data_IF_196708505829
#
_entry.id   IF_196708505829
#
_cell.length_a   1.000
_cell.length_b   1.000
_cell.length_c   1.000
_cell.angle_alpha   90.00
_cell.angle_beta   90.00
_cell.angle_gamma   90.00
#
_symmetry.space_group_name_H-M   'P 1'
#
loop_
_entity.id
_entity.type
_entity.pdbx_description
1 polymer ?
#
# COMPACT_ATOMS: atom_id res chain seq x y z
N UNK A 1 21.21 -23.82 -2.32
CA UNK A 1 21.29 -23.17 -1.58
C UNK A 1 21.59 -21.96 -2.03
N UNK A 2 23.06 -21.76 -2.28
CA UNK A 2 23.65 -20.36 -2.76
C UNK A 2 22.95 -19.74 -3.71
N UNK A 3 22.24 -20.30 -4.78
CA UNK A 3 21.75 -19.91 -6.14
C UNK A 3 20.13 -19.64 -5.83
N UNK A 4 19.90 -20.63 -4.73
CA UNK A 4 18.24 -19.70 -4.53
C UNK A 4 18.44 -18.75 -3.65
N UNK A 5 18.99 -18.63 -2.70
CA UNK A 5 19.58 -17.06 -2.12
C UNK A 5 19.68 -16.02 -2.95
N UNK A 6 20.48 -16.05 -3.83
CA UNK A 6 20.74 -15.12 -4.88
C UNK A 6 19.38 -14.83 -5.76
N UNK A 7 18.51 -15.88 -6.58
CA UNK A 7 17.25 -16.03 -6.78
C UNK A 7 15.94 -15.14 -5.65
N UNK A 8 16.23 -15.67 -4.99
CA UNK A 8 15.33 -15.53 -4.20
C UNK A 8 15.36 -13.55 -3.53
N UNK A 9 16.28 -13.10 -3.35
CA UNK A 9 16.95 -11.52 -2.96
C UNK A 9 16.51 -10.77 -4.93
N UNK A 10 16.58 -11.36 -6.16
CA UNK A 10 16.30 -10.75 -6.97
C UNK A 10 15.38 -10.42 -6.87
N UNK A 11 14.00 -11.53 -6.71
CA UNK A 11 12.70 -11.95 -5.99
C UNK A 11 11.90 -10.32 -5.43
N UNK A 12 12.83 -10.53 -4.10
CA UNK A 12 12.30 -9.61 -3.44
C UNK A 12 12.36 -7.84 -3.76
N UNK A 13 14.08 -7.36 -4.17
CA UNK A 13 13.67 -6.58 -4.78
C UNK A 13 12.86 -6.13 -6.04
N UNK A 14 12.85 -6.90 -6.62
CA UNK A 14 11.71 -7.00 -7.90
C UNK A 14 9.83 -6.67 -6.95
N UNK A 15 9.97 -7.26 -6.25
CA UNK A 15 8.42 -7.13 -5.55
C UNK A 15 8.37 -5.87 -4.86
N UNK A 16 9.22 -5.64 -4.11
CA UNK A 16 9.66 -4.27 -3.48
C UNK A 16 9.68 -2.97 -4.32
N UNK A 17 10.27 -3.05 -5.52
CA UNK A 17 10.27 -2.04 -6.70
C UNK A 17 8.68 -1.85 -7.34
N UNK A 18 8.13 -3.05 -7.54
CA UNK A 18 6.59 -2.79 -7.61
C UNK A 18 5.69 -2.28 -6.69
N UNK A 19 5.58 -2.19 -5.60
CA UNK A 19 4.85 -2.37 -4.74
C UNK A 19 5.45 -0.74 -4.46
N UNK A 20 6.93 -0.13 -4.26
CA UNK A 20 6.83 1.19 -4.28
C UNK A 20 6.81 2.14 -5.30
N UNK A 21 6.60 1.75 -6.75
CA UNK A 21 6.16 2.35 -8.10
C UNK A 21 4.75 2.06 -7.67
N UNK A 22 3.86 1.34 -7.05
CA UNK A 22 2.51 1.65 -6.69
C UNK A 22 1.75 2.53 -5.67
N UNK A 23 3.35 2.66 -4.35
CA UNK A 23 2.71 3.76 -3.57
C UNK A 23 2.93 5.03 -4.28
N UNK A 24 3.84 5.16 -4.86
CA UNK A 24 4.21 6.26 -5.53
C UNK A 24 3.32 6.94 -6.70
N UNK A 25 2.51 5.92 -7.31
CA UNK A 25 1.79 6.37 -8.69
C UNK A 25 0.26 6.78 -7.35
N UNK A 26 0.34 6.15 -6.49
CA UNK A 26 -1.18 6.11 -5.51
C UNK A 26 -1.06 7.44 -4.61
N UNK A 27 0.23 7.75 -4.26
CA UNK A 27 0.35 9.38 -3.28
C UNK A 27 -0.22 10.57 -4.86
N UNK A 28 0.47 10.43 -6.03
CA UNK A 28 0.53 11.55 -6.31
C UNK A 28 -1.11 11.46 -7.45
N UNK A 29 -2.23 10.26 -7.07
CA UNK A 29 -3.43 10.00 -7.75
C UNK A 29 -4.09 10.79 -6.01
N UNK A 30 -3.71 10.42 -5.38
CA UNK A 30 -4.48 11.20 -3.93
C UNK A 30 -4.22 12.97 -4.02
N UNK A 31 -2.79 13.08 -4.30
CA UNK A 31 -2.90 14.44 -4.89
C UNK A 31 -3.85 15.59 -5.50
N UNK A 32 -3.90 14.23 -6.89
CA UNK A 32 -4.76 15.09 -7.66
C UNK A 32 -6.25 15.12 -7.43
N UNK A 33 -6.31 13.89 -6.77
CA UNK A 33 -7.72 13.74 -6.36
C UNK A 33 -7.76 15.33 -5.08
N UNK A 34 -7.35 15.28 -4.35
CA UNK A 34 -7.47 16.79 -2.86
C UNK A 34 -7.69 17.92 -4.19
N UNK A 35 -6.63 18.06 -5.06
CA UNK A 35 -6.35 19.37 -6.23
C UNK A 35 -8.04 19.43 -7.14
N UNK A 36 -8.84 18.38 -7.36
CA UNK A 36 -10.08 18.21 -8.04
C UNK A 36 -11.15 18.52 -6.87
N UNK A 37 -10.59 17.82 -5.55
CA UNK A 37 -11.80 18.02 -4.79
C UNK A 37 -11.86 19.89 -4.67
N UNK A 38 -10.90 20.35 -4.31
CA UNK A 38 -11.20 22.04 -4.17
C UNK A 38 -11.39 22.47 -5.17
N UNK A 39 -11.31 22.20 -6.75
CA UNK A 39 -11.46 22.93 -8.04
C UNK A 39 -13.36 22.64 -8.08
N UNK A 40 -13.53 21.42 -7.25
CA UNK A 40 -14.40 20.79 -7.74
C UNK A 40 -15.01 20.49 -8.78
N UNK A 41 -13.98 19.75 -9.16
CA UNK A 41 -14.15 19.43 -10.33
C UNK A 41 -13.85 17.61 -10.48
N UNK A 42 -13.80 16.77 -10.87
CA UNK A 42 -13.44 14.79 -10.93
C UNK A 42 -12.21 15.15 -11.57
N UNK A 43 -11.56 14.25 -10.56
CA UNK A 43 -10.20 13.59 -11.16
C UNK A 43 -10.23 13.06 -12.43
N UNK A 44 -8.83 13.38 -12.97
CA UNK A 44 -9.28 12.98 -14.84
C UNK A 44 -9.00 11.57 -14.59
N UNK A 45 -7.93 11.02 -13.84
CA UNK A 45 -7.32 9.55 -14.22
C UNK A 45 -8.06 9.13 -13.40
N UNK A 46 -8.00 7.36 -13.36
CA UNK A 46 -8.27 6.25 -12.62
C UNK A 46 -7.10 6.13 -11.92
N UNK A 47 -8.04 5.30 -10.84
CA UNK A 47 -6.84 5.59 -9.27
C UNK A 47 -6.06 4.11 -9.87
N UNK A 48 -4.56 4.10 -9.46
CA UNK A 48 -3.74 3.19 -10.03
C UNK A 48 -4.16 1.98 -9.12
N UNK A 49 -3.68 0.83 -9.97
CA UNK A 49 -4.14 -0.59 -9.01
C UNK A 49 -2.52 -1.36 -9.29
N UNK A 50 -2.21 -2.04 -8.20
CA UNK A 50 -1.09 -3.30 -7.88
C UNK A 50 -1.38 -4.23 -8.36
N UNK A 51 -1.00 -4.28 -9.54
CA UNK A 51 -0.83 -5.62 -10.17
C UNK A 51 -0.91 -6.59 -9.56
N UNK A 52 -0.36 -8.10 -10.09
CA UNK A 52 0.05 -9.25 -9.49
C UNK A 52 1.51 -8.81 -9.61
N UNK A 53 1.61 -9.25 -7.88
CA UNK A 53 3.14 -9.84 -7.50
C UNK A 53 3.86 -10.90 -8.29
N UNK A 54 5.21 -11.25 -8.52
CA UNK A 54 5.53 -12.44 -8.65
C UNK A 54 5.59 -13.74 -7.62
N UNK A 55 4.89 -14.83 -7.50
CA UNK A 55 4.84 -15.46 -6.32
C UNK A 55 6.05 -16.11 -5.94
N UNK A 56 6.39 -16.31 -4.60
CA UNK A 56 7.74 -16.71 -4.24
C UNK A 56 8.16 -17.91 -4.80
N UNK A 57 9.56 -18.00 -4.27
CA UNK A 57 10.34 -19.36 -5.15
C UNK A 57 10.57 -19.87 -3.95
N UNK A 58 9.86 -21.19 -4.51
CA UNK A 58 9.64 -22.39 -3.96
C UNK A 58 11.14 -22.95 -3.23
N UNK A 59 11.26 -22.54 -1.87
CA UNK A 59 12.55 -23.67 -0.68
C UNK A 59 12.81 -24.70 -1.51
N UNK A 60 13.90 -24.86 -1.67
CA UNK A 60 14.75 -26.61 -1.95
C UNK A 60 14.55 -27.25 -1.08
N UNK A 61 13.65 -27.97 -0.91
CA UNK A 61 13.81 -29.15 0.45
C UNK A 61 15.20 -29.64 0.33
N UNK A 62 16.01 -29.86 1.79
CA UNK A 62 17.05 -30.41 1.72
C UNK A 62 16.83 -31.84 3.17
N UNK A 63 16.34 -32.77 1.75
CA UNK A 63 15.72 -34.10 2.60
C UNK A 63 17.38 -34.56 3.20
N UNK A 64 17.67 -34.07 4.29
CA UNK A 64 18.79 -34.82 5.42
C UNK A 64 19.58 -33.87 6.32
N UNK A 65 18.71 -33.55 7.77
CA UNK A 65 19.43 -33.63 9.10
C UNK A 65 18.28 -32.85 9.78
N UNK A 66 17.44 -33.75 10.48
CA UNK A 66 17.14 -32.91 11.86
C UNK A 66 18.07 -31.37 12.42
N UNK A 67 17.47 -30.58 12.47
CA UNK A 67 18.55 -29.51 13.05
C UNK A 67 17.26 -28.04 12.65
N UNK A 68 16.73 -27.46 13.13
CA UNK A 68 16.73 -25.78 13.12
C UNK A 68 16.53 -25.18 11.90
N UNK A 69 14.88 -25.01 11.24
CA UNK A 69 14.53 -24.26 10.47
C UNK A 69 13.19 -23.69 10.96
N UNK A 70 13.65 -22.74 12.30
CA UNK A 70 12.81 -22.00 12.40
C UNK A 70 13.19 -20.54 12.26
N UNK A 71 13.70 -20.60 10.91
CA UNK A 71 13.04 -18.95 10.11
C UNK A 71 12.14 -18.60 10.01
N UNK A 72 11.10 -18.37 10.61
CA UNK A 72 10.17 -17.60 10.53
C UNK A 72 9.92 -16.58 10.32
N UNK A 73 10.54 -15.89 8.64
CA UNK A 73 10.60 -14.90 7.95
C UNK A 73 9.08 -14.54 7.73
N UNK A 74 8.69 -14.11 8.07
CA UNK A 74 7.21 -13.61 8.47
C UNK A 74 7.06 -12.00 7.85
N UNK A 75 7.42 -11.94 7.16
CA UNK A 75 7.17 -10.80 6.19
C UNK A 75 5.53 -9.95 6.42
N UNK A 76 4.98 -10.40 7.69
CA UNK A 76 3.79 -9.64 8.32
C UNK A 76 4.67 -8.36 8.78
N UNK A 77 4.45 -7.15 7.32
CA UNK A 77 4.76 -6.58 7.33
C UNK A 77 3.20 -5.83 8.15
N UNK A 78 2.94 -5.46 9.28
CA UNK A 78 1.87 -5.25 10.39
C UNK A 78 0.81 -4.21 9.03
N UNK A 79 0.14 -4.57 9.02
CA UNK A 79 -1.41 -3.97 8.08
C UNK A 79 -2.13 -3.53 9.18
N UNK A 80 -1.64 -2.36 10.19
CA UNK A 80 -2.42 -1.25 10.64
C UNK A 80 -2.57 -0.40 10.03
N UNK A 81 -3.43 -1.00 9.23
CA UNK A 81 -4.65 -0.16 9.02
C UNK A 81 -5.74 0.73 9.94
N UNK A 82 -4.30 1.31 10.67
CA UNK A 82 -5.23 2.03 11.62
C UNK A 82 -6.53 2.96 11.16
N UNK A 83 -7.54 2.44 11.97
CA UNK A 83 -8.63 2.74 11.04
C UNK A 83 -9.25 4.18 10.56
N UNK A 84 -10.18 3.82 9.22
CA UNK A 84 -10.61 5.07 8.68
C UNK A 84 -12.01 5.49 9.93
N UNK A 85 -11.14 6.29 10.72
CA UNK A 85 -12.00 7.39 11.44
C UNK A 85 -12.53 8.68 10.42
N UNK A 86 -12.89 8.45 10.04
CA UNK A 86 -13.97 9.20 9.43
C UNK A 86 -15.29 9.35 10.48
N UNK A 87 -14.66 10.30 11.54
CA UNK A 87 -15.91 10.77 12.00
C UNK A 87 -16.23 12.22 11.22
N UNK A 88 -17.29 11.74 10.18
CA UNK A 88 -18.55 13.04 9.60
C UNK A 88 -18.84 12.91 10.21
N UNK A 89 -19.41 13.39 11.27
CA UNK A 89 -20.11 14.04 11.92
C UNK A 89 -19.90 15.44 12.35
N UNK A 90 -20.00 16.22 11.59
CA UNK A 90 -20.27 17.64 11.17
C UNK A 90 -21.16 17.96 10.48
N UNK A 91 -22.12 17.98 11.50
CA UNK A 91 -23.52 18.30 10.69
C UNK A 91 -23.39 19.64 10.46
N UNK A 92 -23.81 19.84 9.66
CA UNK A 92 -24.24 21.52 8.75
C UNK A 92 -24.81 22.50 9.99
N UNK A 93 -24.51 23.19 10.20
CA UNK A 93 -25.19 24.68 10.72
C UNK A 93 -24.68 25.44 10.92
N UNK A 94 -24.18 26.31 9.76
CA UNK A 94 -23.55 27.24 9.57
C UNK A 94 -24.58 28.66 9.13
N UNK A 95 -25.54 28.97 10.10
CA UNK A 95 -26.62 30.05 9.75
C UNK A 95 -25.93 31.26 10.90
N UNK A 96 -25.03 31.73 9.27
CA UNK A 96 -24.55 32.95 9.84
C UNK A 96 -25.27 34.07 8.64
N UNK A 97 -26.46 34.93 9.24
CA UNK A 97 -26.71 36.27 8.55
C UNK A 97 -27.29 37.01 9.52
N UNK A 98 -26.12 37.76 10.19
CA UNK A 98 -26.19 39.41 9.67
C UNK A 98 -27.07 40.62 9.97
N UNK A 99 -26.38 41.02 11.36
CA UNK A 99 -27.23 42.21 11.23
C UNK A 99 -27.42 43.37 10.51
N UNK A 100 -28.76 44.05 10.39
CA UNK A 100 -28.74 45.84 10.12
C UNK A 100 -30.60 45.80 10.27
N UNK A 101 -31.42 46.43 10.67
CA UNK A 101 -30.69 47.80 11.79
C UNK A 101 -31.12 48.16 12.70
#
# INVERSE_FOLDING_TARGET
MKVWKEAEKVWLERNNARRQAYHDALALWNEECAQAKVERKRAGWAKPKLGKLKSLIPKPVVDGAEGDEAEGDNDEDDERNSGNGLNEDNAGNNESDSMEE
#
